data_IF_787935740863
#
_entry.id   IF_787935740863
#
_cell.length_a   1.000
_cell.length_b   1.000
_cell.length_c   1.000
_cell.angle_alpha   90.00
_cell.angle_beta   90.00
_cell.angle_gamma   90.00
#
_symmetry.space_group_name_H-M   'P 1'
#
loop_
_entity.id
_entity.type
_entity.pdbx_description
1 polymer ?
#
# COMPACT_ATOMS: atom_id res chain seq x y z
N UNK A 1 -3.55 24.68 -43.25
CA UNK A 1 -2.85 25.43 -41.86
C UNK A 1 -3.43 24.65 -40.64
N UNK A 2 -2.14 24.48 -40.06
CA UNK A 2 -2.18 23.86 -38.62
C UNK A 2 -2.68 24.99 -37.33
N UNK A 3 -3.88 25.43 -37.25
CA UNK A 3 -3.74 26.47 -36.05
C UNK A 3 -3.54 25.72 -34.80
N UNK A 4 -2.91 24.58 -34.67
CA UNK A 4 -2.18 24.40 -32.70
C UNK A 4 -1.41 23.03 -33.06
N UNK A 5 -0.46 22.87 -32.60
CA UNK A 5 -0.17 21.80 -32.71
C UNK A 5 0.80 21.63 -30.37
N UNK A 6 0.34 20.42 -30.18
CA UNK A 6 0.91 20.64 -28.57
C UNK A 6 1.45 18.99 -28.52
N UNK A 7 2.47 19.31 -27.92
CA UNK A 7 3.43 17.97 -27.68
C UNK A 7 3.15 17.57 -25.95
N UNK A 8 2.43 16.79 -25.54
CA UNK A 8 2.79 16.83 -24.26
C UNK A 8 3.64 15.21 -23.60
N UNK A 9 4.97 15.16 -22.70
CA UNK A 9 4.92 14.16 -22.36
C UNK A 9 5.51 14.01 -20.96
N UNK A 10 5.00 12.74 -20.79
CA UNK A 10 5.50 12.60 -18.99
C UNK A 10 6.67 11.15 -19.18
N UNK A 11 7.51 11.93 -17.76
CA UNK A 11 7.99 10.69 -17.33
C UNK A 11 8.18 10.67 -15.89
N UNK A 12 8.02 9.15 -15.40
CA UNK A 12 8.35 8.90 -14.40
C UNK A 12 9.50 7.54 -14.00
N UNK A 13 9.76 7.78 -13.04
CA UNK A 13 11.18 6.25 -12.37
C UNK A 13 10.74 6.00 -10.90
N UNK A 14 10.48 4.58 -11.04
CA UNK A 14 10.41 4.08 -9.88
C UNK A 14 11.62 3.13 -9.36
N UNK A 15 12.10 2.74 -8.75
CA UNK A 15 13.35 2.11 -8.65
C UNK A 15 12.85 1.25 -6.98
N UNK A 16 12.84 -0.15 -7.13
CA UNK A 16 12.57 -1.14 -6.20
C UNK A 16 13.71 -2.06 -5.50
N UNK A 17 13.82 -1.74 -4.09
CA UNK A 17 14.92 -3.31 -3.52
C UNK A 17 14.11 -3.92 -2.69
N UNK A 18 14.08 -5.46 -2.34
CA UNK A 18 13.09 -6.37 -1.20
C UNK A 18 14.28 -7.07 -1.49
N UNK A 19 14.00 -7.36 -0.04
CA UNK A 19 14.89 -8.52 0.86
C UNK A 19 13.70 -9.10 1.49
N UNK A 20 13.75 -10.66 1.02
CA UNK A 20 12.93 -11.47 2.15
C UNK A 20 13.22 -12.73 2.84
N UNK A 21 13.17 -13.16 4.12
CA UNK A 21 13.36 -14.14 4.37
C UNK A 21 12.55 -14.80 5.03
N UNK A 22 12.05 -16.10 4.70
CA UNK A 22 11.13 -17.65 5.63
C UNK A 22 12.44 -18.24 5.83
N UNK A 23 11.71 -18.43 7.01
CA UNK A 23 12.33 -19.49 7.98
C UNK A 23 10.71 -20.50 8.54
N UNK A 24 11.12 -21.89 8.30
CA UNK A 24 10.24 -22.72 8.96
C UNK A 24 10.85 -23.53 10.29
N UNK A 25 10.30 -23.92 11.33
CA UNK A 25 10.83 -25.10 11.90
C UNK A 25 9.92 -26.06 12.65
N UNK A 26 10.18 -27.28 12.14
CA UNK A 26 9.18 -28.75 12.75
C UNK A 26 8.24 -28.57 12.47
N UNK A 27 8.04 -27.76 11.18
CA UNK A 27 6.25 -27.81 10.16
C UNK A 27 4.93 -26.81 11.58
N UNK A 28 5.86 -26.70 12.23
CA UNK A 28 5.04 -25.65 13.93
C UNK A 28 5.17 -24.59 13.33
N UNK A 29 6.55 -23.70 13.12
CA UNK A 29 6.82 -22.58 13.67
C UNK A 29 7.12 -22.03 12.98
N UNK A 30 6.28 -20.49 11.40
CA UNK A 30 6.47 -19.93 10.35
C UNK A 30 6.47 -18.76 10.36
N UNK A 31 7.76 -18.59 9.92
CA UNK A 31 8.21 -16.76 9.82
C UNK A 31 8.45 -16.39 9.11
N UNK A 32 8.06 -14.82 8.66
CA UNK A 32 8.65 -14.41 7.54
C UNK A 32 9.31 -12.86 7.76
N UNK A 33 9.94 -12.32 7.56
CA UNK A 33 10.20 -11.09 7.64
C UNK A 33 10.58 -10.72 5.70
N UNK A 34 9.97 -9.26 5.68
CA UNK A 34 10.88 -8.60 4.54
C UNK A 34 10.55 -7.32 4.48
N UNK A 35 11.57 -6.72 3.56
CA UNK A 35 11.70 -5.37 3.69
C UNK A 35 12.19 -4.58 2.11
N UNK A 36 11.50 -3.77 2.13
CA UNK A 36 11.39 -3.35 0.81
C UNK A 36 12.03 -1.49 0.78
N UNK A 37 12.57 -0.92 -0.11
CA UNK A 37 12.65 0.18 0.06
C UNK A 37 12.63 0.63 -1.48
N UNK A 38 11.67 1.78 -1.74
CA UNK A 38 11.22 2.38 -2.91
C UNK A 38 11.92 3.72 -3.32
N UNK A 39 12.42 4.04 -4.35
CA UNK A 39 12.86 5.28 -4.90
C UNK A 39 11.94 5.91 -6.04
N UNK A 40 11.10 6.89 -5.72
CA UNK A 40 10.56 7.52 -6.78
C UNK A 40 11.05 8.82 -7.27
N UNK A 41 10.68 9.05 -8.44
CA UNK A 41 10.99 10.56 -9.05
C UNK A 41 10.00 11.34 -9.01
N UNK A 42 8.86 11.27 -8.37
CA UNK A 42 7.72 12.01 -8.24
C UNK A 42 7.59 12.96 -6.78
N UNK A 43 8.73 12.42 -6.20
CA UNK A 43 8.99 13.37 -4.78
C UNK A 43 10.24 14.04 -5.09
N UNK A 44 10.64 15.55 -4.28
CA UNK A 44 11.48 15.80 -4.38
C UNK A 44 12.81 15.19 -3.96
N UNK A 45 14.03 15.59 -3.86
CA UNK A 45 15.33 15.36 -3.45
C UNK A 45 15.30 15.25 -1.55
N UNK A 46 15.61 14.01 -1.01
CA UNK A 46 15.26 13.93 0.37
C UNK A 46 14.04 13.17 0.62
N UNK A 47 12.98 12.83 -0.49
CA UNK A 47 11.59 12.75 0.25
C UNK A 47 11.51 11.52 -0.67
N UNK A 48 12.42 11.08 -1.71
CA UNK A 48 12.29 10.21 -2.83
C UNK A 48 11.95 8.70 -2.23
N UNK A 49 12.59 8.83 -1.48
CA UNK A 49 12.67 6.61 -0.46
C UNK A 49 11.69 6.67 0.61
N UNK A 50 11.42 5.75 0.49
CA UNK A 50 10.74 4.78 1.32
C UNK A 50 10.67 3.64 1.59
N UNK A 51 10.72 3.47 3.19
CA UNK A 51 11.18 1.88 3.72
C UNK A 51 9.84 0.95 4.11
N UNK A 52 9.49 0.16 3.69
CA UNK A 52 8.37 -0.52 3.72
C UNK A 52 9.06 -1.96 4.32
N UNK A 53 8.83 -2.24 5.47
CA UNK A 53 9.03 -3.79 6.30
C UNK A 53 7.74 -4.11 7.01
N UNK A 54 7.94 -5.31 6.96
CA UNK A 54 6.96 -6.45 7.20
C UNK A 54 7.35 -7.31 7.89
N UNK A 55 6.78 -8.29 8.78
CA UNK A 55 6.89 -9.52 9.42
C UNK A 55 5.69 -10.44 9.81
N UNK A 56 5.79 -11.57 9.80
CA UNK A 56 4.53 -12.25 9.96
C UNK A 56 5.04 -13.19 10.69
N UNK A 57 3.84 -14.29 11.65
CA UNK A 57 3.77 -15.31 11.91
C UNK A 57 3.12 -16.22 12.43
N UNK A 58 3.57 -17.36 12.06
CA UNK A 58 2.36 -18.83 11.99
C UNK A 58 2.59 -19.93 12.94
N UNK A 59 1.70 -20.09 13.56
CA UNK A 59 1.50 -21.41 14.66
C UNK A 59 1.08 -22.85 13.97
N UNK A 60 1.44 -23.76 14.06
CA UNK A 60 0.68 -24.79 13.34
C UNK A 60 0.17 -25.49 14.46
N UNK A 61 -1.11 -25.29 15.80
CA UNK A 61 -0.73 -25.83 16.55
C UNK A 61 -1.48 -27.32 16.78
N UNK A 62 -1.90 -27.64 15.37
CA UNK A 62 -2.38 -29.21 14.72
C UNK A 62 -0.85 -29.93 14.96
N UNK A 63 -0.08 -29.45 14.79
CA UNK A 63 1.40 -30.05 14.69
C UNK A 63 1.92 -30.78 15.98
N UNK A 64 1.59 -29.88 17.07
CA UNK A 64 1.73 -29.60 18.57
C UNK A 64 1.65 -31.64 18.95
N UNK A 65 2.64 -31.89 20.34
CA UNK A 65 2.56 -33.47 20.57
C UNK A 65 1.42 -33.43 21.38
N UNK A 66 1.03 -32.22 21.67
CA UNK A 66 -0.15 -32.06 23.07
C UNK A 66 -1.40 -32.62 21.99
N UNK A 67 -1.46 -31.95 20.49
CA UNK A 67 -3.13 -31.96 20.00
C UNK A 67 -3.19 -33.08 19.49
N UNK A 68 -4.85 -33.31 19.87
CA UNK A 68 -5.34 -34.67 19.37
C UNK A 68 -5.52 -35.14 18.06
N UNK A 69 -4.91 -35.81 17.33
CA UNK A 69 -4.94 -36.34 16.41
C UNK A 69 -6.13 -37.17 15.36
N UNK A 70 -6.93 -37.50 16.47
CA UNK A 70 -7.91 -38.48 16.25
C UNK A 70 -9.43 -37.48 16.36
N UNK A 71 -9.55 -36.08 16.32
CA UNK A 71 -10.95 -35.10 16.79
C UNK A 71 -11.21 -34.88 15.11
N UNK A 72 -12.44 -34.04 15.43
CA UNK A 72 -13.11 -33.23 14.29
C UNK A 72 -12.32 -32.34 13.82
N UNK A 73 -10.83 -31.72 14.88
CA UNK A 73 -10.34 -30.61 14.26
C UNK A 73 -8.92 -31.28 13.43
N UNK A 74 -8.74 -30.87 11.86
CA UNK A 74 -7.91 -31.80 11.39
C UNK A 74 -6.87 -31.13 11.28
N UNK A 75 -6.74 -29.40 11.40
CA UNK A 75 -5.91 -28.54 11.11
C UNK A 75 -6.12 -27.72 11.89
N UNK A 76 -5.51 -26.94 12.63
CA UNK A 76 -5.12 -25.65 13.17
C UNK A 76 -3.90 -24.87 13.10
N UNK A 77 -4.37 -24.11 12.90
CA UNK A 77 -3.23 -22.55 12.71
C UNK A 77 -3.33 -21.65 12.89
N UNK A 78 -2.50 -20.65 14.04
CA UNK A 78 -2.42 -19.14 14.42
C UNK A 78 -1.58 -18.49 13.30
N UNK A 79 -2.15 -17.22 12.91
CA UNK A 79 -1.48 -16.35 12.48
C UNK A 79 -1.27 -15.14 12.87
N UNK A 80 -0.24 -13.93 12.67
CA UNK A 80 0.14 -13.11 12.78
C UNK A 80 0.91 -11.73 12.45
N UNK A 81 0.80 -10.79 11.63
CA UNK A 81 1.51 -10.27 10.61
C UNK A 81 1.23 -9.17 10.86
N UNK A 82 2.07 -8.34 11.02
CA UNK A 82 2.28 -6.58 10.52
C UNK A 82 3.49 -6.24 9.43
N UNK A 83 2.82 -5.30 8.57
CA UNK A 83 3.66 -4.94 7.22
C UNK A 83 3.07 -3.28 7.48
N UNK A 84 4.20 -2.50 6.52
CA UNK A 84 4.18 -1.52 5.75
C UNK A 84 3.97 -1.26 4.54
N UNK A 85 3.40 -0.26 3.78
CA UNK A 85 2.75 -0.02 2.66
C UNK A 85 3.08 1.21 2.25
N UNK A 86 3.84 1.73 1.09
CA UNK A 86 3.21 3.08 0.56
C UNK A 86 3.33 3.17 -0.59
N UNK A 87 2.23 4.23 -0.76
CA UNK A 87 1.35 4.89 -2.21
C UNK A 87 1.98 5.86 -2.55
N UNK A 88 2.00 6.25 -3.70
CA UNK A 88 2.58 7.27 -4.50
C UNK A 88 1.13 7.50 -5.48
N UNK A 89 0.53 7.14 -5.25
CA UNK A 89 -0.93 7.04 -6.59
C UNK A 89 -1.06 8.48 -5.88
N UNK A 90 -1.92 9.09 -6.78
CA UNK A 90 -2.61 10.45 -6.67
C UNK A 90 -2.03 11.96 -6.34
N UNK A 91 -0.72 11.67 -7.13
CA UNK A 91 0.33 12.83 -7.06
C UNK A 91 0.52 12.84 -8.77
N UNK A 92 0.66 13.80 -9.31
CA UNK A 92 1.32 13.80 -10.78
C UNK A 92 2.93 13.71 -10.64
N UNK A 93 3.38 13.66 -11.88
CA UNK A 93 4.69 13.38 -12.21
C UNK A 93 6.05 14.17 -11.28
N UNK A 94 5.59 15.45 -11.29
CA UNK A 94 5.93 16.93 -11.28
C UNK A 94 5.45 17.66 -10.11
N UNK A 95 4.41 17.03 -9.32
CA UNK A 95 3.56 18.33 -8.48
C UNK A 95 4.42 18.36 -7.61
N UNK A 96 6.02 18.06 -6.59
CA UNK A 96 6.97 18.58 -5.94
C UNK A 96 7.65 19.50 -6.54
N UNK A 97 7.46 20.00 -7.91
CA UNK A 97 8.03 21.07 -8.52
C UNK A 97 6.97 22.09 -9.12
N UNK A 98 7.28 23.66 -8.99
CA UNK A 98 6.33 24.45 -10.18
C UNK A 98 6.56 24.13 -11.36
N UNK A 99 5.62 23.98 -12.22
CA UNK A 99 5.40 23.95 -13.68
C UNK A 99 4.55 25.53 -14.33
N UNK A 100 6.00 25.66 -15.13
CA UNK A 100 5.12 26.86 -16.10
C UNK A 100 4.49 26.39 -17.26
N UNK A 101 3.93 27.03 -18.02
CA UNK A 101 3.17 26.69 -18.92
C UNK A 101 3.23 28.14 -19.83
N UNK A 102 3.49 28.33 -21.11
CA UNK A 102 3.44 29.03 -22.01
C UNK A 102 1.94 29.76 -22.68
N UNK A 103 1.44 30.71 -23.86
CA UNK A 103 0.52 30.79 -23.79
C UNK A 103 -0.23 31.88 -23.18
N UNK A 104 0.23 32.25 -22.06
CA UNK A 104 -0.64 33.40 -20.82
C UNK A 104 -0.72 34.98 -21.85
N UNK A 105 -1.10 35.42 -22.44
CA UNK A 105 -0.62 36.50 -23.41
C UNK A 105 -1.00 37.52 -22.63
N UNK A 106 -0.01 39.18 -22.11
CA UNK A 106 -0.40 40.03 -21.58
C UNK A 106 0.23 41.25 -22.71
N UNK A 107 -1.28 42.07 -22.61
CA UNK A 107 -0.78 43.21 -23.74
C UNK A 107 -0.48 42.97 -25.18
N UNK A 108 -0.82 41.55 -25.43
CA UNK A 108 -0.34 41.55 -26.72
C UNK A 108 1.08 40.68 -27.04
N UNK A 109 1.59 40.80 -26.11
CA UNK A 109 2.94 39.44 -26.18
C UNK A 109 2.81 38.32 -25.00
N UNK A 110 3.52 37.62 -25.57
CA UNK A 110 3.24 35.99 -25.19
C UNK A 110 3.71 35.98 -24.07
N UNK A 111 3.52 35.30 -23.06
CA UNK A 111 4.05 35.01 -21.48
C UNK A 111 4.03 33.71 -20.97
N UNK A 112 4.67 33.87 -20.01
CA UNK A 112 4.64 32.00 -19.07
C UNK A 112 4.56 32.90 -18.24
N UNK A 113 3.43 31.76 -17.47
CA UNK A 113 2.72 31.82 -16.02
C UNK A 113 3.05 30.20 -15.05
N UNK A 114 3.22 30.67 -14.40
CA UNK A 114 3.43 29.66 -12.71
C UNK A 114 2.22 28.83 -13.17
N UNK A 115 1.88 27.60 -13.36
CA UNK A 115 0.69 27.14 -13.36
C UNK A 115 0.24 26.22 -12.43
N UNK A 116 1.38 25.33 -11.81
CA UNK A 116 1.51 24.57 -10.63
C UNK A 116 2.35 24.77 -9.45
N UNK A 117 1.52 24.98 -7.85
CA UNK A 117 2.86 25.28 -6.62
C UNK A 117 3.25 24.13 -6.58
N UNK A 118 4.47 24.50 -6.59
CA UNK A 118 5.43 23.09 -6.11
C UNK A 118 5.04 23.01 -4.17
N UNK A 119 5.56 21.76 -4.02
CA UNK A 119 5.34 21.26 -2.48
C UNK A 119 6.55 20.43 -2.55
N UNK A 120 7.85 20.57 -2.26
CA UNK A 120 8.88 20.28 -1.91
C UNK A 120 8.80 18.90 -0.82
N UNK A 121 7.91 19.31 0.21
CA UNK A 121 7.59 18.49 1.20
C UNK A 121 6.76 17.13 0.80
N UNK A 122 6.25 16.56 -0.24
CA UNK A 122 5.52 15.82 -0.45
C UNK A 122 6.31 14.61 -0.44
N UNK A 123 5.52 13.34 0.31
CA UNK A 123 6.57 12.43 0.89
C UNK A 123 5.09 11.09 0.33
N UNK A 124 5.70 9.98 0.87
CA UNK A 124 4.97 9.03 0.71
C UNK A 124 4.03 8.56 1.73
N UNK A 125 2.72 8.70 1.23
CA UNK A 125 1.57 8.26 2.08
C UNK A 125 1.60 6.78 2.44
N UNK A 126 1.96 6.19 4.10
CA UNK A 126 2.40 5.18 4.45
C UNK A 126 0.74 4.67 5.07
N UNK A 127 1.14 3.46 5.04
CA UNK A 127 0.02 2.30 5.50
C UNK A 127 0.56 1.20 6.64
N UNK A 128 0.17 1.31 7.40
CA UNK A 128 1.01 -0.01 8.65
C UNK A 128 -0.39 -0.80 8.74
N UNK A 129 -0.48 -2.06 8.30
CA UNK A 129 -1.63 -3.03 8.54
C UNK A 129 -0.97 -4.18 9.82
N UNK A 130 -1.71 -4.45 10.84
CA UNK A 130 -1.52 -5.82 11.75
C UNK A 130 -2.65 -6.32 11.36
N UNK A 131 -2.70 -8.08 11.42
CA UNK A 131 -3.85 -9.07 11.17
C UNK A 131 -3.34 -10.18 12.28
N UNK A 132 -4.19 -10.34 12.61
CA UNK A 132 -4.71 -11.81 13.84
C UNK A 132 -5.59 -12.52 12.92
N UNK A 133 -5.28 -13.96 12.15
CA UNK A 133 -6.24 -14.78 11.70
C UNK A 133 -5.62 -16.03 12.71
N UNK A 134 -7.14 -16.92 11.96
CA UNK A 134 -6.83 -18.40 12.85
C UNK A 134 -7.24 -19.03 11.37
N UNK A 135 -6.96 -20.05 10.81
CA UNK A 135 -7.57 -21.03 10.32
C UNK A 135 -7.48 -23.01 10.65
N UNK A 136 -8.59 -22.94 10.42
CA UNK A 136 -9.07 -24.14 11.04
C UNK A 136 -9.64 -25.27 9.55
N UNK A 137 -9.28 -26.60 10.05
CA UNK A 137 -10.03 -27.56 8.74
C UNK A 137 -10.53 -28.20 10.04
N UNK A 138 -11.57 -28.92 9.41
CA UNK A 138 -12.75 -29.56 9.73
C UNK A 138 -12.96 -30.67 8.74
N UNK A 139 -12.87 -32.33 9.78
CA UNK A 139 -13.66 -33.24 9.25
C UNK A 139 -13.15 -34.46 8.14
N UNK A 140 -10.93 -34.35 8.30
CA UNK A 140 -10.25 -34.45 7.11
C UNK A 140 -10.29 -33.54 6.33
N UNK A 141 -10.02 -32.14 6.35
CA UNK A 141 -10.44 -31.25 5.98
C UNK A 141 -11.15 -31.26 4.74
N UNK A 142 -12.56 -31.00 5.07
CA UNK A 142 -13.61 -31.22 4.25
C UNK A 142 -14.17 -30.04 4.49
N UNK A 143 -14.42 -29.11 5.55
CA UNK A 143 -14.54 -27.94 5.83
C UNK A 143 -13.57 -27.05 6.37
N UNK A 144 -13.31 -26.17 5.76
CA UNK A 144 -11.91 -24.96 6.18
C UNK A 144 -12.74 -23.57 5.86
N UNK A 145 -12.11 -23.45 7.60
CA UNK A 145 -12.64 -21.93 8.09
C UNK A 145 -11.41 -21.30 8.41
N UNK A 146 -11.47 -19.63 7.74
CA UNK A 146 -10.48 -18.94 8.30
C UNK A 146 -11.54 -17.46 8.85
N UNK A 147 -11.02 -17.17 9.82
CA UNK A 147 -11.52 -15.84 10.53
C UNK A 147 -10.27 -14.96 10.62
N UNK A 148 -10.03 -13.50 10.11
CA UNK A 148 -9.23 -12.34 9.89
C UNK A 148 -9.67 -11.11 10.95
N UNK A 149 -8.93 -10.60 11.78
CA UNK A 149 -8.87 -9.56 12.12
C UNK A 149 -8.63 -8.75 11.95
N UNK A 150 -8.53 -7.45 11.46
CA UNK A 150 -7.29 -6.25 10.80
C UNK A 150 -7.93 -4.74 11.42
N UNK A 151 -6.42 -4.33 11.55
CA UNK A 151 -6.47 -2.76 11.83
C UNK A 151 -5.40 -2.27 10.74
N UNK A 152 -5.80 -1.57 9.81
CA UNK A 152 -4.95 -0.58 8.75
C UNK A 152 -5.34 0.93 9.37
N UNK A 153 -4.04 1.66 9.38
CA UNK A 153 -3.74 2.50 9.59
C UNK A 153 -3.36 3.20 8.40
N UNK A 154 -3.92 4.31 8.00
CA UNK A 154 -2.87 5.05 6.34
C UNK A 154 -2.50 6.74 7.22
N UNK A 155 -1.76 6.77 7.07
CA UNK A 155 -1.11 8.00 7.60
C UNK A 155 -0.40 8.98 6.08
N UNK A 156 -0.34 10.34 6.06
CA UNK A 156 0.18 11.12 5.59
C UNK A 156 -0.80 10.71 4.35
N UNK A 157 -1.41 10.43 3.84
CA UNK A 157 -2.67 10.69 3.10
C UNK A 157 -2.62 11.78 1.56
N UNK A 158 -2.13 11.48 0.81
CA UNK A 158 -2.46 12.41 -0.62
C UNK A 158 -3.21 12.91 -0.78
N UNK A 159 -3.88 14.11 -0.37
CA UNK A 159 -4.83 15.43 -0.78
C UNK A 159 -4.37 16.47 -1.35
N UNK A 160 -5.32 16.53 -2.31
CA UNK A 160 -5.70 18.33 -3.43
C UNK A 160 -6.23 19.39 -2.36
N UNK A 161 -5.56 19.72 -1.86
CA UNK A 161 -5.74 20.53 -0.73
C UNK A 161 -6.48 22.28 -1.55
N UNK A 162 -7.69 22.47 -1.49
CA UNK A 162 -7.84 23.44 -2.30
C UNK A 162 -7.52 25.32 -1.75
N UNK A 163 -7.22 25.56 -2.72
CA UNK A 163 -6.67 27.11 -2.30
C UNK A 163 -7.44 28.24 -2.46
N UNK A 164 -7.20 29.42 -1.81
CA UNK A 164 -8.19 30.70 -2.31
C UNK A 164 -7.66 30.70 -3.25
N UNK A 165 -9.07 31.61 -4.40
CA UNK A 165 -8.55 32.14 -5.60
C UNK A 165 -7.36 33.36 -5.48
N UNK A 166 -7.23 33.89 -4.44
CA UNK A 166 -6.51 34.63 -4.54
C UNK A 166 -4.90 34.93 -4.64
N UNK A 167 -4.73 33.34 -3.97
CA UNK A 167 -3.02 32.66 -4.67
C UNK A 167 -3.06 32.67 -5.87
N UNK A 168 -3.76 33.02 -6.75
CA UNK A 168 -4.03 32.20 -8.24
C UNK A 168 -4.10 31.09 -8.66
N UNK A 169 -4.01 29.65 -8.14
CA UNK A 169 -3.93 28.61 -7.69
C UNK A 169 -5.07 27.70 -7.10
N UNK A 170 -5.37 26.86 -7.56
CA UNK A 170 -7.15 26.16 -7.34
C UNK A 170 -6.60 25.25 -6.23
N UNK A 171 -5.59 24.38 -6.09
CA UNK A 171 -4.76 23.33 -5.16
C UNK A 171 -3.45 23.69 -5.10
N UNK A 172 -3.19 22.72 -3.87
CA UNK A 172 -1.81 22.37 -3.88
C UNK A 172 -2.39 20.49 -2.98
N UNK A 173 -0.94 19.99 -3.71
CA UNK A 173 -0.96 18.52 -3.22
C UNK A 173 -0.39 18.26 -1.80
N UNK A 174 -0.84 18.34 -0.86
CA UNK A 174 -0.38 17.81 0.45
C UNK A 174 -0.20 16.63 0.98
N UNK A 175 0.72 15.92 1.68
CA UNK A 175 0.22 15.01 2.75
C UNK A 175 -0.87 15.49 4.12
N UNK A 176 -1.93 15.39 4.12
CA UNK A 176 -2.83 15.48 5.29
C UNK A 176 -3.71 14.15 5.33
N UNK A 177 -4.18 14.28 6.66
CA UNK A 177 -4.38 13.58 7.21
C UNK A 177 -4.31 11.98 7.53
N UNK A 178 -4.76 11.43 7.92
CA UNK A 178 -4.94 9.59 8.62
C UNK A 178 -6.45 9.37 8.26
N UNK A 179 -6.33 7.55 7.96
CA UNK A 179 -7.73 7.29 8.18
C UNK A 179 -7.35 5.56 9.10
N UNK A 180 -8.45 4.97 9.63
CA UNK A 180 -8.19 3.65 10.37
C UNK A 180 -9.19 2.89 10.07
N UNK A 181 -8.81 1.60 9.11
CA UNK A 181 -10.13 0.82 8.71
C UNK A 181 -9.71 -0.33 9.49
N UNK A 182 -10.83 -0.78 10.33
CA UNK A 182 -10.26 -2.31 10.89
C UNK A 182 -11.91 -3.17 10.92
N UNK A 183 -11.55 -4.37 10.63
CA UNK A 183 -12.86 -5.17 10.28
C UNK A 183 -12.39 -6.96 10.80
N UNK A 184 -13.54 -7.91 10.42
CA UNK A 184 -13.45 -8.76 10.84
C UNK A 184 -13.87 -9.87 9.09
N UNK A 185 -13.18 -10.57 8.58
CA UNK A 185 -13.01 -11.66 7.29
C UNK A 185 -13.81 -12.90 8.10
N UNK A 186 -14.55 -13.34 7.14
CA UNK A 186 -14.87 -14.84 7.65
C UNK A 186 -15.06 -15.28 6.34
N UNK A 187 -14.15 -16.99 6.19
CA UNK A 187 -13.85 -17.75 4.56
C UNK A 187 -14.53 -19.08 5.31
N UNK A 188 -15.46 -19.37 4.36
CA UNK A 188 -15.82 -20.54 4.74
C UNK A 188 -15.64 -21.43 3.75
N UNK A 189 -14.91 -22.65 3.02
CA UNK A 189 -15.02 -23.49 1.91
C UNK A 189 -15.15 -24.83 2.49
N UNK A 190 -16.16 -24.99 1.55
CA UNK A 190 -16.37 -26.58 1.46
C UNK A 190 -16.00 -27.78 0.40
N UNK A 191 -14.86 -28.42 0.89
CA UNK A 191 -14.48 -29.45 -0.23
C UNK A 191 -15.78 -30.83 -0.12
N UNK A 192 -16.51 -30.67 -1.35
CA UNK A 192 -17.34 -32.01 -2.02
C UNK A 192 -16.77 -33.06 -2.72
N UNK A 193 -15.94 -33.84 -1.77
CA UNK A 193 -15.39 -35.08 -2.56
C UNK A 193 -16.22 -36.27 -3.34
N UNK A 194 -16.48 -35.82 -4.23
CA UNK A 194 -17.14 -36.45 -5.18
C UNK A 194 -16.78 -38.08 -5.51
N UNK A 195 -16.95 -39.06 -4.46
CA UNK A 195 -16.30 -40.33 -4.91
C UNK A 195 -17.51 -40.95 -5.81
N UNK A 196 -16.64 -41.20 -7.07
CA UNK A 196 -17.57 -42.51 -8.32
C UNK A 196 -16.59 -43.30 -7.66
#
# INVERSE_FOLDING_TARGET
RINSASTTGGKNRLISTFFRLNMGYADRYLFTFSIRADGSSKFADGNQWGTFPSVSGAWRISNESFFPKDGIISDLKLRASWGMTGNQEGIGNYDSRSLANGGHNYNGQDGIAITTLANPDLKWEKSDQTNIGLDLSLFNDRVTVGMDYFIKNTKDLLYDRPLHTTTGFSSITQNIGSMRNTGFEFNVQDSISSTM
#
